data_IF_770976450934
#
_entry.id   IF_770976450934
#
_cell.length_a   1.000
_cell.length_b   1.000
_cell.length_c   1.000
_cell.angle_alpha   90.00
_cell.angle_beta   90.00
_cell.angle_gamma   90.00
#
_symmetry.space_group_name_H-M   'P 1'
#
loop_
_entity.id
_entity.type
_entity.pdbx_description
1 polymer ?
#
# COMPACT_ATOMS: atom_id res chain seq x y z
N UNK A 1 -23.47 -3.71 15.50
CA UNK A 1 -23.06 -3.46 14.71
C UNK A 1 -22.09 -2.57 13.49
N UNK A 2 -21.05 -2.60 12.91
CA UNK A 2 -20.67 -1.72 12.56
C UNK A 2 -20.72 -2.15 11.23
N UNK A 3 -20.78 -1.18 9.60
CA UNK A 3 -20.68 -1.17 8.35
C UNK A 3 -19.60 0.11 7.74
N UNK A 4 -18.55 -0.56 7.25
CA UNK A 4 -17.81 0.09 6.37
C UNK A 4 -18.27 0.30 5.20
N UNK A 5 -18.17 1.51 4.73
CA UNK A 5 -18.22 2.03 3.53
C UNK A 5 -16.94 3.07 2.59
N UNK A 6 -16.65 2.33 1.73
CA UNK A 6 -15.60 3.12 1.03
C UNK A 6 -16.32 3.93 -0.01
N UNK A 7 -15.96 5.06 0.07
CA UNK A 7 -16.33 6.63 -0.66
C UNK A 7 -16.25 6.67 -2.06
N UNK A 8 -15.45 6.43 -2.30
CA UNK A 8 -14.83 6.39 -3.34
C UNK A 8 -15.47 5.62 -4.38
N UNK A 9 -16.65 4.40 -3.71
CA UNK A 9 -17.18 3.91 -4.96
C UNK A 9 -18.48 4.21 -5.58
N UNK A 10 -18.95 5.40 -4.00
CA UNK A 10 -20.27 5.79 -4.29
C UNK A 10 -20.00 7.51 -4.87
N UNK A 11 -19.27 8.54 -4.92
CA UNK A 11 -18.32 9.76 -4.85
C UNK A 11 -17.56 10.03 -5.51
N UNK A 12 -17.60 10.50 -6.66
CA UNK A 12 -16.38 11.21 -7.32
C UNK A 12 -15.32 11.97 -6.40
N UNK A 13 -14.48 11.60 -6.13
CA UNK A 13 -13.20 12.23 -5.12
C UNK A 13 -12.23 12.42 -6.13
N UNK A 14 -12.12 13.48 -7.44
CA UNK A 14 -11.13 13.51 -7.80
C UNK A 14 -10.36 14.92 -7.51
N UNK A 15 -10.92 15.87 -6.77
CA UNK A 15 -10.17 17.13 -6.60
C UNK A 15 -9.92 17.38 -5.43
N UNK A 16 -8.96 17.62 -5.59
CA UNK A 16 -7.78 17.76 -3.77
C UNK A 16 -8.91 18.83 -3.04
N UNK A 17 -9.35 18.79 -1.79
CA UNK A 17 -9.89 19.57 -1.11
C UNK A 17 -9.91 19.03 -0.05
N UNK A 18 -10.59 20.08 1.18
CA UNK A 18 -11.35 19.47 2.41
C UNK A 18 -12.44 18.93 2.08
N UNK A 19 -12.84 17.97 2.20
CA UNK A 19 -14.49 17.42 2.54
C UNK A 19 -14.70 16.85 4.14
N UNK A 20 -16.36 16.95 4.17
CA UNK A 20 -17.02 16.06 5.24
C UNK A 20 -18.06 15.69 4.81
N UNK A 21 -17.98 13.87 5.50
CA UNK A 21 -19.13 12.96 5.50
C UNK A 21 -19.59 12.99 6.94
N UNK A 22 -20.69 12.00 6.15
CA UNK A 22 -21.71 12.04 7.74
C UNK A 22 -22.79 11.40 6.71
N UNK A 23 -22.97 10.28 7.54
CA UNK A 23 -23.88 9.12 7.23
C UNK A 23 -25.08 9.80 7.61
N UNK A 24 -26.58 9.48 6.89
CA UNK A 24 -27.94 9.05 6.73
C UNK A 24 -28.43 8.31 6.75
N UNK A 25 -29.69 7.71 7.64
CA UNK A 25 -30.25 6.45 8.09
C UNK A 25 -31.67 6.80 7.96
N UNK A 26 -32.22 6.73 6.75
CA UNK A 26 -33.43 6.65 6.84
C UNK A 26 -34.57 4.92 7.26
N UNK A 27 -35.69 5.27 7.79
CA UNK A 27 -36.23 4.31 8.29
C UNK A 27 -37.37 3.95 6.91
N UNK A 28 -37.83 2.90 6.32
CA UNK A 28 -38.89 2.24 5.71
C UNK A 28 -40.20 3.29 5.89
N UNK A 29 -40.74 4.16 5.10
CA UNK A 29 -41.51 5.05 4.82
C UNK A 29 -41.40 6.79 5.52
N UNK A 30 -40.23 7.15 5.64
CA UNK A 30 -39.51 8.41 6.25
C UNK A 30 -38.94 9.02 4.76
N UNK A 31 -39.66 9.73 4.51
CA UNK A 31 -38.42 9.98 3.01
C UNK A 31 -37.65 11.61 3.36
N UNK A 32 -38.09 12.21 4.00
CA UNK A 32 -37.34 13.87 4.69
C UNK A 32 -36.44 13.56 6.06
N UNK A 33 -37.53 12.80 6.80
CA UNK A 33 -36.96 12.60 8.48
C UNK A 33 -35.75 11.36 8.26
N UNK A 34 -34.35 11.70 9.07
CA UNK A 34 -33.89 10.59 9.44
C UNK A 34 -32.74 10.61 9.99
N UNK A 35 -32.07 10.26 10.91
CA UNK A 35 -31.15 10.39 11.61
C UNK A 35 -29.85 10.31 11.34
N UNK A 36 -28.66 11.90 11.26
CA UNK A 36 -27.66 11.87 11.09
C UNK A 36 -26.60 11.55 11.58
N UNK A 37 -25.26 10.98 11.34
CA UNK A 37 -24.33 11.09 12.54
C UNK A 37 -23.74 12.32 12.23
N UNK A 38 -22.64 12.25 13.23
CA UNK A 38 -21.38 13.37 13.33
C UNK A 38 -20.82 13.50 12.18
N UNK A 39 -20.39 14.29 11.84
CA UNK A 39 -19.82 15.02 10.43
C UNK A 39 -18.01 14.72 10.91
N UNK A 40 -18.00 14.03 9.91
CA UNK A 40 -16.50 13.32 9.41
C UNK A 40 -15.67 14.24 8.94
N UNK A 41 -14.07 15.37 8.75
CA UNK A 41 -13.70 16.14 8.22
C UNK A 41 -12.58 15.46 7.75
N UNK A 42 -11.91 15.27 6.64
CA UNK A 42 -11.11 14.77 5.92
C UNK A 42 -10.92 15.79 4.78
N UNK A 43 -9.17 15.56 4.62
CA UNK A 43 -8.42 16.20 3.09
C UNK A 43 -8.35 15.35 2.11
N UNK A 44 -8.59 15.18 1.11
CA UNK A 44 -8.22 14.93 -0.02
C UNK A 44 -6.50 15.32 -0.67
N UNK A 45 -5.71 14.63 -0.87
CA UNK A 45 -4.81 15.73 -1.16
C UNK A 45 -3.89 14.56 -2.57
N UNK A 46 -3.47 15.02 -3.57
CA UNK A 46 -2.91 14.40 -4.83
C UNK A 46 -1.63 13.84 -3.98
N UNK A 47 -1.23 13.02 -4.52
CA UNK A 47 -0.08 12.08 -4.31
C UNK A 47 1.16 13.11 -5.23
N UNK A 48 2.16 12.83 -5.54
CA UNK A 48 2.96 13.31 -6.08
C UNK A 48 3.34 12.17 -7.30
N UNK A 49 3.63 11.65 -8.76
CA UNK A 49 3.64 10.50 -9.82
C UNK A 49 5.28 10.45 -8.91
N UNK A 50 5.88 8.96 -8.59
CA UNK A 50 6.97 8.98 -7.88
C UNK A 50 7.53 7.92 -9.42
N UNK A 51 6.52 7.11 -10.13
CA UNK A 51 6.83 6.26 -11.46
C UNK A 51 5.95 5.77 -12.13
N UNK A 52 6.00 5.75 -13.02
CA UNK A 52 4.80 5.32 -14.20
C UNK A 52 4.95 4.31 -15.44
N UNK A 53 4.43 3.57 -15.93
CA UNK A 53 4.20 2.28 -16.55
C UNK A 53 3.32 1.92 -17.38
N UNK A 54 3.13 2.33 -18.65
CA UNK A 54 2.20 1.69 -19.22
C UNK A 54 1.97 0.05 -19.28
N UNK A 55 1.20 -0.76 -19.50
CA UNK A 55 1.20 -2.10 -19.66
C UNK A 55 0.21 -2.78 -20.36
N UNK A 56 0.37 -4.13 -20.91
CA UNK A 56 -1.00 -4.96 -21.12
C UNK A 56 -1.37 -5.76 -20.23
N UNK A 57 -3.10 -5.82 -20.29
CA UNK A 57 -3.23 -6.93 -19.27
C UNK A 57 -3.22 -8.09 -20.05
N UNK A 58 -2.76 -8.88 -19.00
CA UNK A 58 -2.28 -10.27 -19.18
C UNK A 58 -4.04 -11.08 -19.57
N UNK A 59 -3.77 -11.86 -20.66
CA UNK A 59 -4.94 -12.33 -21.31
C UNK A 59 -6.15 -11.57 -21.93
N UNK A 60 -6.01 -9.99 -22.61
CA UNK A 60 -6.72 -8.84 -23.12
C UNK A 60 -6.10 -8.03 -23.21
N UNK A 61 -5.00 -8.08 -24.47
CA UNK A 61 -4.22 -7.33 -25.03
C UNK A 61 -4.90 -5.90 -25.54
N UNK A 62 -6.14 -5.60 -25.73
CA UNK A 62 -6.72 -4.26 -26.03
C UNK A 62 -6.78 -3.59 -24.66
N UNK A 63 -6.34 -4.00 -23.76
CA UNK A 63 -6.71 -3.56 -22.93
C UNK A 63 -5.26 -2.53 -21.98
N UNK A 64 -5.30 -1.69 -22.01
CA UNK A 64 -3.90 -0.55 -21.63
C UNK A 64 -4.47 -0.07 -19.55
N UNK A 65 -3.31 -0.78 -18.70
CA UNK A 65 -3.40 -0.21 -17.81
C UNK A 65 -2.13 0.59 -17.59
N UNK A 66 -1.93 1.79 -16.66
CA UNK A 66 -1.06 2.23 -16.10
C UNK A 66 -0.85 2.41 -14.94
N UNK A 67 0.71 1.74 -14.57
CA UNK A 67 0.91 1.82 -13.23
C UNK A 67 1.77 3.26 -12.53
N UNK A 68 0.72 3.39 -11.62
CA UNK A 68 1.54 4.66 -10.69
C UNK A 68 2.17 4.79 -9.46
N UNK A 69 2.84 4.27 -9.11
CA UNK A 69 3.97 4.51 -7.76
C UNK A 69 4.11 5.87 -7.36
N UNK A 70 2.76 6.62 -6.40
CA UNK A 70 2.86 8.05 -5.88
C UNK A 70 3.24 7.74 -4.34
N UNK A 71 4.25 8.86 -4.22
CA UNK A 71 4.74 9.64 -3.18
C UNK A 71 3.72 10.81 -2.39
N UNK A 72 3.50 10.34 -1.10
CA UNK A 72 2.57 11.03 -0.84
C UNK A 72 3.69 11.56 1.13
N UNK A 73 3.65 12.89 1.01
CA UNK A 73 4.73 13.50 2.01
C UNK A 73 3.37 14.20 3.01
N UNK A 74 3.29 13.42 3.73
CA UNK A 74 2.65 14.11 5.14
C UNK A 74 2.90 14.93 6.68
N UNK A 75 2.69 15.17 6.99
CA UNK A 75 3.62 16.20 8.08
C UNK A 75 4.23 15.41 9.18
N UNK A 76 3.85 14.15 9.49
CA UNK A 76 4.76 12.75 10.21
C UNK A 76 5.53 11.61 9.44
N UNK A 77 4.79 11.44 8.23
CA UNK A 77 5.18 10.49 7.69
C UNK A 77 5.05 10.43 6.43
N UNK A 78 5.99 9.75 5.37
CA UNK A 78 6.43 9.67 3.49
C UNK A 78 5.78 8.38 3.64
N UNK A 79 4.57 8.47 2.58
CA UNK A 79 3.84 6.98 2.17
C UNK A 79 4.34 6.13 0.89
N UNK A 80 4.26 5.58 0.46
CA UNK A 80 3.89 5.23 -1.18
C UNK A 80 2.20 4.50 -0.99
N UNK A 81 1.86 4.44 -2.35
CA UNK A 81 0.51 4.53 -2.63
C UNK A 81 0.76 4.01 -4.40
N UNK A 82 -0.05 2.39 -4.47
CA UNK A 82 -0.25 2.40 -5.44
C UNK A 82 -1.35 2.45 -5.92
N UNK A 83 -1.08 3.06 -7.49
CA UNK A 83 -2.40 3.50 -8.24
C UNK A 83 -2.68 2.93 -9.78
N UNK A 84 -3.71 1.89 -9.66
CA UNK A 84 -3.89 1.28 -11.47
C UNK A 84 -4.60 2.24 -12.13
N UNK A 85 -4.24 2.80 -13.15
CA UNK A 85 -5.60 3.66 -14.01
C UNK A 85 -5.74 2.75 -15.16
N UNK A 86 -7.23 2.71 -15.68
CA UNK A 86 -7.42 2.35 -17.23
C UNK A 86 -7.05 3.56 -18.23
N UNK A 87 -6.11 3.09 -19.13
CA UNK A 87 -5.64 4.12 -20.11
C UNK A 87 -7.06 4.13 -20.85
N UNK A 88 -7.84 3.72 -21.04
CA UNK A 88 -9.29 4.06 -21.89
C UNK A 88 -9.92 4.98 -21.93
N UNK A 89 -10.20 5.05 -20.20
CA UNK A 89 -10.99 5.51 -19.98
C UNK A 89 -10.61 6.98 -19.12
N UNK A 90 -8.97 6.71 -18.46
CA UNK A 90 -8.40 7.70 -18.12
C UNK A 90 -9.00 7.95 -16.12
N UNK A 91 -9.79 6.65 -15.95
CA UNK A 91 -10.02 6.34 -14.34
C UNK A 91 -9.16 5.41 -13.64
N UNK A 92 -9.53 5.64 -12.27
CA UNK A 92 -8.42 4.94 -11.27
C UNK A 92 -9.51 3.86 -11.38
N UNK A 93 -9.08 2.78 -11.25
CA UNK A 93 -9.66 0.88 -10.70
C UNK A 93 -9.10 1.48 -9.51
N UNK A 94 -8.06 1.27 -8.99
CA UNK A 94 -7.50 1.15 -7.60
C UNK A 94 -7.04 2.04 -7.28
N UNK A 95 -6.67 2.37 -5.75
CA UNK A 95 -5.42 3.16 -5.37
C UNK A 95 -5.34 3.12 -3.89
N UNK A 96 -4.37 2.49 -3.22
CA UNK A 96 -3.99 2.39 -1.65
C UNK A 96 -2.55 2.67 -1.30
N UNK A 97 -2.48 2.94 0.09
CA UNK A 97 -1.54 3.14 0.81
C UNK A 97 -0.54 1.56 0.62
N UNK A 98 0.51 1.52 0.22
CA UNK A 98 1.24 0.16 0.15
C UNK A 98 2.11 0.06 1.25
N UNK A 99 2.26 1.42 2.34
CA UNK A 99 2.75 1.88 3.47
C UNK A 99 4.00 3.16 4.02
N UNK A 100 4.82 3.52 4.93
CA UNK A 100 5.72 4.43 5.33
C UNK A 100 6.87 3.86 4.28
N UNK A 101 7.54 5.02 4.02
CA UNK A 101 8.77 4.80 3.20
C UNK A 101 10.10 5.54 4.04
N UNK A 102 11.08 5.55 4.08
CA UNK A 102 12.23 6.50 4.48
C UNK A 102 12.98 6.54 3.06
N UNK A 103 13.22 7.88 2.11
CA UNK A 103 13.67 7.91 1.32
C UNK A 103 15.42 7.95 1.25
N UNK A 104 15.77 7.36 2.23
CA UNK A 104 17.08 7.21 2.40
C UNK A 104 17.83 6.40 1.69
N UNK A 105 16.91 5.50 0.98
CA UNK A 105 17.21 4.42 -0.31
C UNK A 105 16.37 4.78 -0.93
N UNK A 106 16.62 4.91 -2.56
CA UNK A 106 15.66 4.89 -3.62
C UNK A 106 14.70 3.54 -3.52
N UNK A 107 13.37 3.71 -3.40
CA UNK A 107 12.52 2.60 -3.99
C UNK A 107 13.26 1.89 -5.36
N UNK A 108 12.94 0.58 -5.59
CA UNK A 108 13.24 -0.23 -6.50
C UNK A 108 11.60 -0.44 -6.98
N UNK A 109 11.61 -0.34 -8.28
CA UNK A 109 9.98 -0.20 -9.28
C UNK A 109 10.37 -0.76 -10.27
N UNK A 110 9.38 -2.26 -10.61
CA UNK A 110 9.52 -2.83 -11.93
C UNK A 110 8.15 -3.44 -12.22
N UNK A 111 8.21 -4.20 -13.26
CA UNK A 111 7.50 -4.81 -14.16
C UNK A 111 7.89 -6.40 -14.55
N UNK A 112 7.18 -7.21 -13.77
CA UNK A 112 7.80 -8.36 -14.66
C UNK A 112 6.87 -9.26 -16.10
N UNK A 113 7.70 -10.49 -16.39
CA UNK A 113 6.90 -10.61 -17.54
C UNK A 113 5.52 -11.31 -17.59
N UNK A 114 4.76 -11.01 -16.34
CA UNK A 114 3.43 -11.59 -15.88
C UNK A 114 2.53 -10.37 -15.85
N UNK A 115 3.01 -8.87 -16.09
CA UNK A 115 2.68 -8.11 -15.89
C UNK A 115 1.98 -7.67 -14.26
N UNK A 116 3.03 -8.31 -13.52
CA UNK A 116 2.78 -7.68 -12.02
C UNK A 116 3.99 -6.78 -11.48
N UNK A 117 2.96 -5.97 -11.22
CA UNK A 117 4.04 -4.50 -10.38
C UNK A 117 4.75 -5.28 -9.51
N UNK A 118 6.38 -4.91 -8.99
CA UNK A 118 6.59 -4.86 -8.08
C UNK A 118 7.40 -3.30 -7.18
N UNK A 119 6.89 -3.18 -6.07
CA UNK A 119 7.43 -2.22 -5.55
C UNK A 119 8.58 -2.38 -4.09
N UNK A 120 9.94 -2.38 -4.13
CA UNK A 120 10.87 -2.43 -3.17
C UNK A 120 11.14 -1.26 -2.49
N UNK A 121 11.13 -0.88 -0.77
CA UNK A 121 11.21 0.27 -0.58
C UNK A 121 11.50 -0.51 1.08
N UNK A 122 12.53 0.71 1.37
CA UNK A 122 12.83 0.64 3.04
C UNK A 122 12.09 1.23 3.54
N UNK A 123 11.25 0.42 4.29
CA UNK A 123 9.75 0.74 5.35
C UNK A 123 10.07 0.72 6.85
N UNK A 124 11.33 0.80 7.01
CA UNK A 124 12.36 1.47 8.68
C UNK A 124 13.56 1.36 8.39
N UNK A 125 14.31 1.49 9.64
CA UNK A 125 15.76 1.96 9.65
C UNK A 125 16.39 0.51 9.11
N UNK A 126 15.96 -0.71 9.56
CA UNK A 126 16.88 -1.78 9.26
C UNK A 126 15.88 -2.85 8.06
N UNK A 127 14.49 -2.63 7.80
CA UNK A 127 13.34 -3.23 6.74
C UNK A 127 12.87 -2.82 5.91
N UNK A 128 12.60 -3.57 5.02
CA UNK A 128 12.39 -3.54 3.56
C UNK A 128 11.07 -4.35 3.26
N UNK A 129 10.05 -3.62 2.34
CA UNK A 129 8.87 -4.48 2.03
C UNK A 129 9.15 -4.30 0.72
N UNK A 130 8.90 -5.46 0.10
CA UNK A 130 8.20 -6.19 -1.37
C UNK A 130 6.66 -6.26 -1.11
N UNK A 131 6.41 -5.63 -2.46
CA UNK A 131 4.62 -5.03 -2.58
C UNK A 131 5.03 -6.12 -3.82
N UNK A 132 3.52 -6.77 -4.32
CA UNK A 132 3.37 -7.12 -5.82
C UNK A 132 1.94 -7.06 -6.54
N UNK A 133 1.49 -6.71 -6.90
CA UNK A 133 0.43 -5.60 -7.33
C UNK A 133 -0.22 -6.22 -9.11
N UNK A 134 -1.48 -6.25 -9.32
CA UNK A 134 -1.70 -7.14 -10.18
C UNK A 134 -2.48 -5.91 -11.52
N UNK A 135 -2.75 -6.06 -12.68
CA UNK A 135 -3.19 -5.30 -13.33
C UNK A 135 -4.59 -4.53 -13.45
N UNK A 136 -5.51 -5.26 -12.43
CA UNK A 136 -6.69 -5.06 -11.49
C UNK A 136 -6.39 -3.92 -10.57
N UNK A 137 -5.14 -4.26 -9.75
CA UNK A 137 -4.39 -3.14 -8.82
C UNK A 137 -5.00 -4.31 -7.20
N UNK A 138 -4.98 -5.09 -7.38
CA UNK A 138 -5.10 -6.38 -6.60
C UNK A 138 -3.80 -6.84 -6.03
N UNK A 139 -3.65 -6.60 -4.53
CA UNK A 139 -2.51 -6.07 -3.88
C UNK A 139 -2.28 -8.35 -4.03
N UNK A 140 -1.38 -8.69 -4.45
CA UNK A 140 -1.19 -10.21 -4.40
C UNK A 140 -0.01 -10.56 -3.79
N UNK A 141 1.07 -9.80 -2.89
CA UNK A 141 2.04 -9.94 -1.98
C UNK A 141 2.61 -8.99 -1.19
N UNK A 142 2.76 -9.13 0.18
CA UNK A 142 3.52 -7.90 1.04
C UNK A 142 4.09 -9.04 2.01
N UNK A 143 5.80 -8.96 1.55
CA UNK A 143 6.62 -9.12 2.49
C UNK A 143 7.54 -8.41 2.99
N UNK A 144 8.33 -9.07 3.89
CA UNK A 144 8.89 -7.89 4.94
C UNK A 144 10.66 -8.78 4.93
N UNK A 145 11.60 -7.91 4.54
CA UNK A 145 12.91 -8.08 4.69
C UNK A 145 13.72 -7.39 5.42
N UNK A 146 14.66 -8.18 5.81
CA UNK A 146 16.03 -7.69 6.56
C UNK A 146 17.05 -7.46 5.68
N UNK A 147 18.27 -7.04 6.20
CA UNK A 147 19.39 -6.93 5.66
C UNK A 147 19.94 -8.18 5.39
N UNK A 148 20.78 -9.10 4.39
CA UNK A 148 21.57 -10.02 4.91
C UNK A 148 22.68 -9.70 5.10
N UNK A 149 23.59 -10.79 5.20
CA UNK A 149 25.61 -10.65 5.01
C UNK A 149 26.25 -9.40 4.26
N UNK A 150 25.54 -9.37 2.45
CA UNK A 150 26.18 -9.15 1.70
C UNK A 150 25.86 -7.74 1.21
N UNK A 151 25.25 -6.68 2.24
CA UNK A 151 25.06 -5.50 2.11
C UNK A 151 23.34 -5.29 1.70
N UNK A 152 22.90 -4.26 1.53
CA UNK A 152 21.63 -4.12 1.24
C UNK A 152 20.66 -4.47 0.50
N UNK A 153 19.46 -5.34 0.98
CA UNK A 153 18.36 -6.18 -0.63
C UNK A 153 18.06 -5.15 -1.41
N UNK A 154 18.38 -6.31 -2.26
CA UNK A 154 17.83 -5.33 -3.83
C UNK A 154 17.16 -6.22 -4.62
N UNK A 155 16.31 -6.09 -5.79
CA UNK A 155 15.40 -6.43 -6.30
C UNK A 155 16.45 -6.85 -7.70
N UNK A 156 16.33 -8.15 -7.92
CA UNK A 156 17.09 -8.69 -8.99
C UNK A 156 15.82 -9.34 -10.07
N UNK A 157 16.39 -9.11 -11.16
CA UNK A 157 15.58 -9.59 -12.15
C UNK A 157 16.04 -10.76 -12.71
N UNK A 158 15.48 -11.81 -12.69
CA UNK A 158 15.88 -13.48 -13.39
C UNK A 158 15.79 -13.82 -14.41
N UNK A 159 16.60 -14.84 -15.07
CA UNK A 159 16.99 -14.80 -16.37
C UNK A 159 15.38 -15.92 -17.24
N UNK A 160 14.38 -15.98 -15.85
CA UNK A 160 13.24 -16.10 -17.05
C UNK A 160 12.26 -15.22 -16.60
N UNK A 161 12.47 -13.71 -16.74
CA UNK A 161 12.24 -12.36 -16.38
C UNK A 161 11.05 -12.69 -15.05
N UNK A 162 10.91 -13.49 -14.18
CA UNK A 162 10.62 -13.05 -12.58
C UNK A 162 11.64 -11.94 -12.03
N UNK A 163 11.17 -11.35 -11.14
CA UNK A 163 11.70 -10.57 -10.03
C UNK A 163 12.03 -11.41 -8.61
N UNK A 164 12.78 -11.72 -8.44
CA UNK A 164 13.48 -11.71 -7.01
C UNK A 164 14.06 -10.94 -6.15
N UNK A 165 14.25 -11.05 -5.09
CA UNK A 165 15.47 -10.05 -4.07
C UNK A 165 16.34 -10.99 -3.58
N UNK A 166 17.01 -10.39 -3.87
CA UNK A 166 18.86 -10.31 -3.18
C UNK A 166 18.98 -9.92 -1.91
N UNK A 167 20.46 -10.42 -1.43
CA UNK A 167 20.91 -9.77 -0.44
C UNK A 167 20.25 -9.63 1.03
N UNK A 168 18.92 -10.39 1.04
CA UNK A 168 17.89 -10.01 2.29
C UNK A 168 17.66 -11.48 3.11
N UNK A 169 16.98 -11.11 3.99
CA UNK A 169 16.52 -12.38 4.86
C UNK A 169 14.80 -11.96 5.21
N UNK A 170 14.25 -12.90 4.53
CA UNK A 170 12.54 -13.13 4.93
C UNK A 170 12.06 -12.71 6.23
N UNK A 171 11.85 -11.83 6.93
CA UNK A 171 11.33 -11.52 8.14
C UNK A 171 9.98 -11.74 8.05
N UNK A 172 9.46 -12.50 9.20
CA UNK A 172 7.84 -12.28 9.65
C UNK A 172 7.64 -11.58 11.04
N UNK A 173 7.20 -10.23 10.72
CA UNK A 173 6.73 -9.52 11.93
C UNK A 173 5.46 -10.12 13.10
N UNK A 174 5.11 -11.10 12.73
CA UNK A 174 4.47 -11.97 13.94
C UNK A 174 5.29 -12.73 14.91
N UNK A 175 6.41 -13.76 14.16
CA UNK A 175 6.84 -14.60 14.49
C UNK A 175 8.26 -13.66 15.79
N UNK A 176 8.79 -12.59 14.63
CA UNK A 176 9.64 -11.94 15.46
C UNK A 176 9.23 -10.99 16.83
N UNK A 177 7.81 -10.77 17.06
CA UNK A 177 6.85 -9.92 18.09
C UNK A 177 6.71 -10.69 19.00
N UNK A 178 6.45 -12.19 18.97
CA UNK A 178 6.05 -12.99 19.64
C UNK A 178 7.77 -13.92 20.55
N UNK A 179 8.79 -13.98 19.71
CA UNK A 179 10.54 -13.80 19.66
C UNK A 179 10.60 -12.72 21.23
N UNK A 180 10.49 -11.37 20.94
CA UNK A 180 10.47 -10.17 21.23
C UNK A 180 9.76 -10.43 22.71
N UNK A 181 8.41 -10.98 22.95
CA UNK A 181 7.58 -10.98 23.99
C UNK A 181 8.04 -12.20 24.58
N UNK A 182 9.17 -13.33 24.48
CA UNK A 182 9.57 -14.49 25.15
C UNK A 182 10.58 -14.14 25.96
N UNK A 183 11.20 -12.65 25.56
CA UNK A 183 12.89 -11.74 26.41
C UNK A 183 12.23 -11.11 27.40
N UNK A 184 12.52 -11.63 28.41
CA UNK A 184 12.47 -11.35 30.21
C UNK A 184 13.23 -9.75 29.59
N UNK A 185 11.67 -9.06 30.04
CA UNK A 185 12.16 -7.67 30.54
C UNK A 185 13.42 -7.16 31.40
N UNK A 186 13.70 -5.98 31.37
CA UNK A 186 14.53 -5.67 32.38
C UNK A 186 14.68 -4.93 33.60
N UNK A 187 12.76 -5.41 33.78
CA UNK A 187 12.13 -4.67 34.75
C UNK A 187 11.30 -6.51 35.70
N UNK A 188 11.92 -7.42 34.83
CA UNK A 188 11.61 -8.70 35.40
C UNK A 188 12.50 -8.79 36.33
N UNK A 189 12.27 -9.25 37.85
CA UNK A 189 12.77 -9.35 39.04
C UNK A 189 13.45 -11.12 38.63
N UNK A 190 14.68 -10.84 38.77
CA UNK A 190 15.04 -12.50 38.80
C UNK A 190 14.62 -13.31 40.03
N UNK A 191 14.46 -14.32 39.18
CA UNK A 191 13.75 -15.95 39.91
C UNK A 191 14.75 -16.32 41.09
N UNK A 192 14.85 -15.73 42.29
CA UNK A 192 15.63 -16.30 43.41
C UNK A 192 16.17 -15.54 44.55
N UNK A 193 15.69 -15.00 45.50
CA UNK A 193 16.65 -15.48 46.93
C UNK A 193 15.59 -16.18 47.44
#
# INVERSE_FOLDING_TARGET
MAREVVLNSYFQLSDPGSYSVYGVVRTPGQTTEGFSTNRLLFNLTSGRSYWTQKVGVKGNASKLREFRVLNYSGSQKTELYVQVMDCATGTSIQTYSIGDVLMFRKPQITVDRNQILHVFFLSGPTMWTHVQVDTDGKLLKREFHIRGPQGDPQLLAMANGSIGISNSIPYDPKAAAEAKAKVRKASDRPAGF
#
